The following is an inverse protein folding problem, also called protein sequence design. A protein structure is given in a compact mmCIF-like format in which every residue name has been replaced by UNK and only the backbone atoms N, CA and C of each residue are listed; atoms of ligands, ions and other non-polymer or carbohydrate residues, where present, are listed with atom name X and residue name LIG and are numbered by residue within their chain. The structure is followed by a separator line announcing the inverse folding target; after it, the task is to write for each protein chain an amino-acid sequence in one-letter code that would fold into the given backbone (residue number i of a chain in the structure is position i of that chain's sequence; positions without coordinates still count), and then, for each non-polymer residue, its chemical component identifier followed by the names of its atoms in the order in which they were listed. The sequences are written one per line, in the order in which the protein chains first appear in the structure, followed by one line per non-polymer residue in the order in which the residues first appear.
data_IF_588372960402
#
_entry.id   IF_588372960402
#
_cell.length_a   1.000
_cell.length_b   1.000
_cell.length_c   1.000
_cell.angle_alpha   90.00
_cell.angle_beta   90.00
_cell.angle_gamma   90.00
#
_symmetry.space_group_name_H-M   'P 1'
#
loop_
_entity.id
_entity.type
_entity.pdbx_description
1 polymer ?
#
# COMPACT_ATOMS: atom_id res chain seq x y z
N UNK A 1 9.24 23.99 8.06
CA UNK A 1 9.49 22.58 8.36
C UNK A 1 9.72 23.04 9.49
N UNK A 2 9.40 22.55 10.93
CA UNK A 2 9.12 22.27 12.23
C UNK A 2 10.08 21.12 12.78
N UNK A 3 11.09 21.34 13.60
CA UNK A 3 11.25 19.83 14.13
C UNK A 3 11.94 20.59 15.64
N UNK A 4 12.47 19.68 16.18
CA UNK A 4 13.26 19.44 17.39
C UNK A 4 14.31 18.42 17.88
N UNK A 5 15.18 18.56 18.46
CA UNK A 5 16.10 17.79 18.78
C UNK A 5 15.60 16.83 20.26
N UNK A 6 15.18 15.46 20.23
CA UNK A 6 14.87 14.69 21.09
C UNK A 6 15.85 15.19 23.12
N UNK A 7 17.14 15.37 22.64
CA UNK A 7 17.64 15.45 23.92
C UNK A 7 17.24 16.72 24.75
N UNK A 8 16.71 17.50 23.84
CA UNK A 8 16.19 18.91 24.56
C UNK A 8 14.74 18.90 25.49
N UNK A 9 13.74 17.68 25.46
CA UNK A 9 13.11 16.99 26.06
C UNK A 9 12.91 16.49 27.14
N UNK A 10 12.60 16.76 28.32
CA UNK A 10 12.43 15.62 29.12
C UNK A 10 11.83 14.29 29.04
N UNK A 11 12.34 13.59 30.18
CA UNK A 11 12.08 12.27 30.47
C UNK A 11 10.31 12.10 30.35
N UNK A 12 9.79 12.89 30.37
CA UNK A 12 7.69 12.99 30.50
C UNK A 12 7.43 14.56 30.13
N UNK A 13 6.86 14.98 29.67
CA UNK A 13 6.43 16.09 29.46
C UNK A 13 4.98 16.05 28.59
N UNK A 14 3.78 17.02 29.13
CA UNK A 14 2.76 17.33 28.41
C UNK A 14 2.29 18.17 27.77
N UNK A 15 2.36 18.17 26.60
CA UNK A 15 1.53 19.19 25.47
C UNK A 15 0.06 19.61 25.62
N UNK A 16 -0.19 20.64 26.17
CA UNK A 16 -1.93 21.11 26.12
C UNK A 16 -2.63 22.05 25.40
N UNK A 17 -3.46 21.10 24.49
CA UNK A 17 -4.13 22.06 23.16
C UNK A 17 -5.14 21.64 23.55
N UNK A 18 -6.12 22.30 23.20
CA UNK A 18 -7.70 22.59 23.02
C UNK A 18 -8.61 22.18 24.38
N UNK A 19 -7.46 22.14 25.39
CA UNK A 19 -8.15 20.94 26.72
C UNK A 19 -7.53 19.16 26.39
N UNK A 20 -7.36 19.06 25.18
CA UNK A 20 -6.57 17.85 25.30
C UNK A 20 -4.87 17.85 25.75
N UNK A 21 -4.56 16.54 26.34
CA UNK A 21 -3.40 16.44 26.84
C UNK A 21 -2.70 15.58 26.09
N UNK A 22 -1.60 15.67 25.49
CA UNK A 22 -0.78 14.90 24.58
C UNK A 22 0.44 14.65 25.20
N UNK A 23 0.48 13.36 25.51
CA UNK A 23 1.88 13.12 26.76
C UNK A 23 2.90 13.25 25.35
N UNK A 24 4.04 13.10 25.85
CA UNK A 24 5.56 13.06 25.08
C UNK A 24 6.76 12.95 26.19
N UNK A 25 7.28 12.07 25.61
CA UNK A 25 8.80 11.53 26.04
C UNK A 25 10.21 11.18 24.94
N UNK A 26 11.26 11.96 25.92
CA UNK A 26 12.51 11.44 24.68
C UNK A 26 12.85 10.41 24.23
N UNK A 27 11.66 9.32 25.33
CA UNK A 27 11.74 7.98 24.94
C UNK A 27 11.38 7.18 23.44
N UNK A 28 10.52 7.98 23.07
CA UNK A 28 9.59 7.66 21.76
C UNK A 28 10.80 8.00 20.53
N UNK A 29 11.72 8.43 20.71
CA UNK A 29 12.24 9.22 19.63
C UNK A 29 14.18 8.79 19.95
N UNK A 30 14.80 8.47 18.05
CA UNK A 30 16.41 8.55 18.27
C UNK A 30 16.89 9.63 18.87
N UNK A 31 17.62 8.73 20.08
CA UNK A 31 18.11 10.28 20.32
C UNK A 31 19.15 11.09 19.64
N UNK A 32 19.62 10.52 18.31
CA UNK A 32 20.77 10.98 17.15
C UNK A 32 20.46 11.56 16.48
N UNK A 33 18.91 11.67 15.52
CA UNK A 33 18.30 11.95 15.35
C UNK A 33 17.41 13.20 15.83
N UNK A 34 17.41 14.30 14.44
CA UNK A 34 16.25 15.77 14.85
C UNK A 34 14.31 14.74 14.63
N UNK A 35 13.80 15.25 15.57
CA UNK A 35 12.29 14.98 14.90
C UNK A 35 11.41 16.14 14.33
N UNK A 36 10.85 15.44 12.49
CA UNK A 36 10.47 16.30 12.28
C UNK A 36 8.97 16.27 12.92
N UNK A 37 8.43 17.97 12.90
CA UNK A 37 6.44 18.14 13.60
C UNK A 37 5.99 18.25 11.86
N UNK A 38 5.07 17.39 11.79
CA UNK A 38 4.46 17.57 10.82
C UNK A 38 2.95 17.87 11.34
N UNK A 39 2.19 18.81 10.99
CA UNK A 39 0.80 18.75 11.17
C UNK A 39 0.07 18.67 10.25
N UNK A 40 -0.69 17.47 10.29
CA UNK A 40 -1.56 16.71 9.04
C UNK A 40 -3.39 17.26 9.57
N UNK A 41 -3.46 18.06 9.04
CA UNK A 41 -5.20 18.24 8.90
C UNK A 41 -6.10 16.90 8.69
N UNK A 42 -6.77 16.46 10.11
CA UNK A 42 -7.28 14.89 9.87
C UNK A 42 -9.16 15.01 9.44
N UNK A 43 -9.46 15.02 8.73
CA UNK A 43 -11.05 14.79 8.40
C UNK A 43 -12.02 14.73 9.78
N UNK A 44 -12.51 16.05 9.71
CA UNK A 44 -13.82 16.10 10.89
C UNK A 44 -15.04 14.67 10.24
N UNK A 45 -14.82 13.70 10.90
CA UNK A 45 -16.40 12.81 10.64
C UNK A 45 -17.44 13.00 11.31
N UNK A 46 -18.01 13.95 12.08
CA UNK A 46 -18.87 14.38 12.93
C UNK A 46 -19.50 14.97 12.17
N UNK A 47 -19.08 16.31 10.77
CA UNK A 47 -19.47 16.94 9.77
C UNK A 47 -19.76 16.53 8.68
N UNK A 48 -21.06 16.88 8.23
CA UNK A 48 -21.30 16.11 7.05
C UNK A 48 -20.38 16.98 5.89
N UNK A 49 -19.89 16.38 5.03
CA UNK A 49 -19.15 16.95 3.91
C UNK A 49 -19.53 16.85 2.54
N UNK A 50 -20.40 15.38 2.55
CA UNK A 50 -20.96 15.00 0.69
C UNK A 50 -19.62 14.87 0.22
N UNK A 51 -18.82 14.48 0.11
CA UNK A 51 -17.65 14.36 -0.64
C UNK A 51 -16.44 13.21 0.07
N UNK A 52 -15.68 12.54 -1.05
CA UNK A 52 -14.72 11.88 -0.46
C UNK A 52 -13.68 12.99 0.40
N UNK A 53 -12.81 12.11 1.82
CA UNK A 53 -12.43 12.55 2.59
C UNK A 53 -10.75 13.26 1.91
N UNK A 54 -10.53 13.96 2.56
CA UNK A 54 -8.45 14.47 2.18
C UNK A 54 -8.05 13.27 2.69
N UNK A 55 -6.70 12.80 2.05
CA UNK A 55 -5.86 12.24 2.66
C UNK A 55 -5.76 10.96 1.77
N UNK A 56 -5.13 9.50 2.24
CA UNK A 56 -4.61 8.59 1.85
C UNK A 56 -4.94 7.35 2.66
N UNK A 57 -5.39 6.20 1.61
CA UNK A 57 -5.81 5.04 2.81
C UNK A 57 -4.61 3.91 2.42
N UNK A 58 -4.58 3.00 2.93
CA UNK A 58 -3.81 1.66 2.54
C UNK A 58 -4.13 0.82 2.15
N UNK A 59 -3.90 0.47 0.74
CA UNK A 59 -4.62 -0.69 -0.27
C UNK A 59 -3.50 -1.71 0.07
N UNK A 60 -3.56 -3.06 0.71
CA UNK A 60 -2.58 -3.91 0.80
C UNK A 60 -1.42 -3.44 1.74
N UNK A 61 -0.54 -2.78 0.72
CA UNK A 61 1.12 -2.61 1.12
C UNK A 61 1.18 -1.56 0.69
N UNK A 62 0.21 -0.39 -0.17
CA UNK A 62 0.38 0.85 -0.81
C UNK A 62 -0.85 2.22 -0.52
N UNK A 63 0.04 2.76 -0.01
CA UNK A 63 -0.53 4.06 0.23
C UNK A 63 -1.20 4.87 -0.62
N UNK A 64 -2.52 5.25 -1.20
CA UNK A 64 -3.26 5.90 -2.33
C UNK A 64 -4.06 6.80 -1.86
N UNK A 65 -4.15 8.04 -2.51
CA UNK A 65 -4.64 8.87 -2.71
C UNK A 65 -6.54 8.24 -2.82
N UNK A 66 -7.03 8.99 -1.43
CA UNK A 66 -8.15 8.80 -1.02
C UNK A 66 -9.39 9.10 -2.61
N UNK A 67 -8.62 10.08 -2.79
CA UNK A 67 -9.80 10.76 -4.45
C UNK A 67 -9.80 9.41 -5.49
N UNK A 68 -8.39 8.65 -5.41
CA UNK A 68 -7.79 7.83 -6.60
C UNK A 68 -8.29 6.23 -6.41
N UNK A 69 -8.85 5.88 -4.61
CA UNK A 69 -8.71 4.86 -4.56
C UNK A 69 -10.22 3.90 -5.38
N UNK A 70 -10.90 4.37 -5.45
CA UNK A 70 -12.09 3.67 -6.53
C UNK A 70 -11.17 3.37 -7.79
N UNK A 71 -10.59 4.18 -8.61
CA UNK A 71 -9.68 4.01 -9.77
C UNK A 71 -8.88 2.86 -9.50
N UNK A 72 -7.55 2.81 -8.79
CA UNK A 72 -7.17 2.36 -8.23
C UNK A 72 -7.39 0.92 -8.35
N UNK A 73 -8.60 0.56 -7.41
CA UNK A 73 -8.88 -0.78 -6.70
C UNK A 73 -10.02 -1.78 -8.18
N UNK A 74 -10.56 -0.92 -9.13
CA UNK A 74 -10.94 -0.89 -10.16
C UNK A 74 -10.08 -1.53 -10.74
N UNK A 75 -9.32 -0.88 -11.37
CA UNK A 75 -7.94 -1.05 -12.67
C UNK A 75 -7.56 -2.56 -11.99
N UNK A 76 -6.86 -2.06 -10.60
CA UNK A 76 -6.19 -3.69 -10.21
C UNK A 76 -6.92 -4.47 -10.65
N UNK A 77 -8.38 -4.85 -10.30
CA UNK A 77 -8.75 -5.51 -10.18
C UNK A 77 -9.20 -6.25 -11.35
N UNK A 78 -9.43 -5.14 -12.45
CA UNK A 78 -9.50 -5.80 -13.89
C UNK A 78 -8.73 -5.87 -14.61
N UNK A 79 -6.95 -5.97 -14.27
CA UNK A 79 -5.48 -6.14 -14.38
C UNK A 79 -5.69 -7.51 -14.01
N UNK A 80 -5.67 -7.67 -13.36
CA UNK A 80 -5.85 -9.42 -11.95
C UNK A 80 -7.16 -10.03 -12.98
N UNK A 81 -8.41 -9.69 -13.62
CA UNK A 81 -9.16 -10.73 -14.07
C UNK A 81 -8.48 -10.94 -15.35
N UNK A 82 -8.03 -10.04 -16.28
CA UNK A 82 -7.13 -10.24 -17.51
C UNK A 82 -6.39 -11.37 -17.32
N UNK A 83 -4.99 -10.96 -16.38
CA UNK A 83 -4.04 -11.87 -16.91
C UNK A 83 -4.59 -13.42 -16.39
N UNK A 84 -5.52 -13.40 -15.39
CA UNK A 84 -6.15 -14.87 -15.34
C UNK A 84 -6.82 -15.94 -15.94
N UNK A 85 -7.48 -14.84 -16.74
CA UNK A 85 -8.23 -15.30 -17.59
C UNK A 85 -7.28 -15.91 -19.40
N UNK A 86 -6.34 -14.94 -18.94
CA UNK A 86 -5.45 -15.11 -20.33
C UNK A 86 -4.65 -16.46 -19.80
N UNK A 87 -4.02 -16.51 -18.78
CA UNK A 87 -3.52 -17.88 -17.96
C UNK A 87 -4.05 -19.36 -17.75
N UNK A 88 -4.95 -19.26 -17.59
CA UNK A 88 -6.09 -20.25 -17.42
C UNK A 88 -6.63 -20.86 -18.54
N UNK A 89 -6.60 -19.92 -19.54
CA UNK A 89 -6.96 -20.40 -21.02
C UNK A 89 -5.66 -21.04 -21.67
N UNK A 90 -4.45 -20.58 -21.19
CA UNK A 90 -3.55 -20.99 -21.51
C UNK A 90 -2.39 -22.35 -20.62
N UNK A 91 -3.26 -23.21 -19.90
CA UNK A 91 -3.32 -23.99 -19.46
C UNK A 91 -2.91 -23.89 -17.95
N UNK A 92 -2.66 -22.61 -17.32
CA UNK A 92 -2.38 -22.53 -16.07
C UNK A 92 -3.74 -22.64 -14.89
N UNK A 93 -2.81 -22.42 -13.79
CA UNK A 93 -3.83 -21.72 -12.25
C UNK A 93 -3.10 -20.70 -11.87
N UNK A 94 -3.85 -20.18 -11.48
CA UNK A 94 -3.40 -19.33 -10.28
C UNK A 94 -3.73 -18.58 -8.83
N UNK A 95 -2.84 -18.50 -8.00
CA UNK A 95 -2.84 -18.02 -7.13
C UNK A 95 -2.50 -16.75 -6.29
N UNK A 96 -3.63 -16.04 -5.30
CA UNK A 96 -3.02 -14.77 -4.90
C UNK A 96 -2.58 -14.91 -3.57
N UNK A 97 -1.21 -14.86 -3.39
CA UNK A 97 -0.61 -14.72 -1.99
C UNK A 97 -0.26 -14.02 -1.55
N UNK A 98 0.71 -13.41 -0.45
CA UNK A 98 1.10 -12.66 0.31
C UNK A 98 0.15 -11.20 0.76
N UNK A 99 -0.98 -11.50 1.00
CA UNK A 99 -1.48 -10.59 1.20
C UNK A 99 -1.43 -9.92 2.22
N UNK A 100 -1.50 -8.87 2.47
CA UNK A 100 -1.11 -7.93 3.75
C UNK A 100 0.57 -7.82 4.14
N UNK A 101 1.41 -8.34 3.44
CA UNK A 101 2.88 -8.99 3.36
C UNK A 101 3.46 -7.37 3.39
N UNK A 102 4.78 -7.40 3.57
CA UNK A 102 6.02 -5.81 3.71
C UNK A 102 5.66 -5.62 1.93
N UNK A 103 5.93 -6.73 0.42
CA UNK A 103 5.93 -5.80 -0.10
C UNK A 103 4.52 -6.40 -1.33
N UNK A 104 3.55 -6.65 0.01
CA UNK A 104 2.20 -6.80 -0.32
C UNK A 104 1.88 -7.96 -1.16
N UNK A 105 0.06 -8.14 -1.74
CA UNK A 105 0.05 -9.58 -2.62
C UNK A 105 0.81 -9.65 -3.91
N UNK A 106 0.78 -11.22 -4.16
CA UNK A 106 1.13 -11.25 -5.15
C UNK A 106 0.46 -12.07 -6.41
N UNK A 107 0.88 -12.23 -7.40
CA UNK A 107 -0.12 -13.70 -8.30
C UNK A 107 1.29 -14.41 -8.33
N UNK A 108 0.42 -15.56 -8.01
CA UNK A 108 1.43 -17.02 -8.26
C UNK A 108 0.81 -17.25 -9.55
N UNK A 109 1.40 -18.43 -10.14
CA UNK A 109 0.73 -18.97 -11.28
C UNK A 109 1.63 -20.38 -11.60
N UNK A 110 0.89 -21.25 -11.83
CA UNK A 110 1.35 -23.11 -12.08
C UNK A 110 0.88 -23.39 -13.15
N UNK A 111 1.53 -24.66 -14.19
CA UNK A 111 1.53 -25.42 -14.97
C UNK A 111 -0.06 -26.31 -14.33
N UNK A 112 -1.25 -26.60 -14.66
CA UNK A 112 -2.07 -27.23 -14.38
C UNK A 112 -1.03 -29.47 -14.09
N UNK A 113 -1.85 -29.26 -13.05
CA UNK A 113 -0.98 -30.84 -12.99
C UNK A 113 0.49 -30.80 -12.64
N UNK A 114 1.42 -29.44 -12.54
CA UNK A 114 2.57 -29.33 -11.73
C UNK A 114 2.34 -28.65 -10.49
N UNK A 115 3.70 -29.27 -9.55
CA UNK A 115 3.20 -28.71 -7.87
C UNK A 115 4.28 -27.27 -8.21
N UNK A 116 4.93 -27.08 -8.86
CA UNK A 116 5.99 -26.00 -8.44
C UNK A 116 5.00 -24.52 -8.48
N UNK A 117 4.97 -23.81 -8.07
CA UNK A 117 4.49 -22.01 -8.13
C UNK A 117 5.40 -21.52 -8.29
N UNK A 118 5.10 -20.66 -9.38
CA UNK A 118 6.36 -19.48 -9.77
C UNK A 118 5.39 -17.80 -9.79
N UNK A 119 6.60 -16.87 -9.26
CA UNK A 119 6.18 -15.90 -8.96
C UNK A 119 5.70 -15.10 -10.10
N UNK A 120 4.74 -14.13 -10.42
CA UNK A 120 4.38 -14.08 -11.49
C UNK A 120 4.37 -11.79 -11.34
N UNK A 121 4.47 -11.42 -10.44
CA UNK A 121 4.49 -10.00 -9.98
C UNK A 121 3.82 -9.46 -8.90
N UNK A 122 3.99 -8.81 -8.19
CA UNK A 122 2.86 -8.07 -7.19
C UNK A 122 2.12 -7.15 -7.80
N UNK A 123 0.85 -6.95 -7.49
CA UNK A 123 -0.60 -6.31 -7.38
C UNK A 123 -0.52 -4.84 -6.70
N UNK A 124 0.75 -4.52 -7.24
CA UNK A 124 1.57 -3.57 -6.33
C UNK A 124 0.85 -1.98 -7.76
N UNK A 125 0.83 -0.71 -7.96
CA UNK A 125 0.60 0.48 -8.37
C UNK A 125 1.56 0.10 -9.91
N UNK A 126 2.52 -0.21 -9.90
CA UNK A 126 2.92 -0.92 -11.71
C UNK A 126 2.50 -1.77 -12.48
N UNK A 127 1.78 -2.57 -11.56
CA UNK A 127 0.44 -3.55 -12.25
C UNK A 127 -0.74 -3.06 -12.68
N UNK A 128 -0.94 -1.95 -11.78
CA UNK A 128 -1.88 -1.16 -11.96
C UNK A 128 -2.51 -0.52 -13.25
N UNK A 129 -0.84 0.21 -13.87
CA UNK A 129 -0.56 1.09 -14.88
C UNK A 129 -0.16 0.68 -16.30
N UNK A 130 -0.33 -0.89 -16.16
CA UNK A 130 -0.13 -1.80 -16.95
C UNK A 130 -1.11 -1.52 -18.44
N UNK A 131 -1.40 -1.07 -19.63
CA UNK A 131 -2.16 -1.57 -20.94
C UNK A 131 -2.46 -2.32 -21.05
N UNK A 132 -1.47 -3.24 -21.52
CA UNK A 132 -1.25 -4.27 -22.28
C UNK A 132 -0.51 -5.60 -21.45
N UNK A 133 -1.84 -6.32 -20.43
CA UNK A 133 -1.56 -7.11 -19.38
C UNK A 133 -1.33 -8.22 -20.02
N UNK A 134 -1.66 -8.89 -21.24
CA UNK A 134 -1.56 -10.20 -21.97
C UNK A 134 -0.22 -10.01 -22.61
N UNK A 135 0.46 -8.70 -23.18
CA UNK A 135 1.43 -9.40 -23.47
C UNK A 135 2.94 -8.82 -22.12
N UNK A 136 2.10 -8.45 -21.18
CA UNK A 136 3.41 -8.20 -20.62
C UNK A 136 3.31 -9.54 -19.38
N UNK A 137 2.41 -10.47 -19.30
CA UNK A 137 2.16 -12.01 -18.93
C UNK A 137 2.84 -12.47 -19.79
N UNK A 138 3.02 -12.67 -21.20
CA UNK A 138 3.03 -13.17 -21.83
C UNK A 138 5.45 -13.07 -21.74
N UNK A 139 5.56 -11.74 -21.70
CA UNK A 139 6.90 -11.27 -21.28
C UNK A 139 7.50 -11.68 -19.67
N UNK A 140 6.95 -11.37 -18.51
CA UNK A 140 7.42 -12.15 -17.44
C UNK A 140 7.83 -13.54 -17.67
N UNK A 141 6.74 -14.51 -18.48
CA UNK A 141 6.75 -15.81 -18.23
C UNK A 141 7.55 -15.97 -19.16
N UNK A 142 8.09 -15.63 -19.89
CA UNK A 142 9.51 -16.05 -21.04
C UNK A 142 10.69 -15.81 -20.42
N UNK A 143 10.91 -14.79 -20.03
CA UNK A 143 11.98 -14.52 -18.78
C UNK A 143 12.50 -15.26 -17.85
N UNK A 144 11.29 -16.21 -17.19
CA UNK A 144 11.35 -17.58 -16.06
C UNK A 144 11.75 -18.39 -16.72
N UNK A 145 11.28 -18.92 -18.18
CA UNK A 145 11.48 -20.45 -19.04
C UNK A 145 13.49 -20.28 -18.67
#
# INVERSE_FOLDING_TARGET
MEYFNPKNIQDYMEIIFNGNIVPLSKFMFDPEENVDIIWKEISNLSLKNDRVIEGYSKIDAYVVNNHEIKTYVEAREANYRQAKDFLEGSGYELDRSFFGSEDGEAILYRKKGREDWHFLCHLDPMFVEIEDVEGYVEEEMGEIQ
#
